data_IF_090679026217
#
_entry.id   IF_090679026217
#
_cell.length_a   1.000
_cell.length_b   1.000
_cell.length_c   1.000
_cell.angle_alpha   90.00
_cell.angle_beta   90.00
_cell.angle_gamma   90.00
#
_symmetry.space_group_name_H-M   'P 1'
#
loop_
_entity.id
_entity.type
_entity.pdbx_description
1 polymer ?
#
# COMPACT_ATOMS: atom_id res chain seq x y z
N UNK A 1 9.73 6.15 2.98
CA UNK A 1 9.78 4.91 1.90
C UNK A 1 9.95 3.59 2.40
N UNK A 2 9.22 2.56 3.18
CA UNK A 2 10.36 1.26 3.32
C UNK A 2 10.11 0.67 2.16
N UNK A 3 10.94 -0.41 1.85
CA UNK A 3 10.71 -1.70 0.50
C UNK A 3 10.75 -2.93 1.11
N UNK A 4 9.93 -3.91 1.27
CA UNK A 4 10.37 -4.82 1.32
C UNK A 4 10.46 -6.45 -0.05
N UNK A 5 11.45 -6.99 0.13
CA UNK A 5 11.62 -7.53 -1.51
C UNK A 5 11.69 -9.18 -0.44
N UNK A 6 10.99 -10.11 -0.84
CA UNK A 6 10.77 -11.07 -0.97
C UNK A 6 11.72 -12.12 -1.96
N UNK A 7 11.44 -11.53 -3.08
CA UNK A 7 12.17 -12.35 -4.49
C UNK A 7 11.94 -10.78 -5.76
N UNK A 8 12.62 -11.14 -7.12
CA UNK A 8 12.55 -10.67 -7.79
C UNK A 8 10.99 -9.49 -8.26
N UNK A 9 10.23 -10.91 -8.37
CA UNK A 9 8.79 -10.97 -8.54
C UNK A 9 7.98 -10.01 -7.44
N UNK A 10 8.33 -10.63 -5.59
CA UNK A 10 7.78 -10.28 -5.36
C UNK A 10 8.09 -8.95 -3.77
N UNK A 11 7.66 -7.86 -3.98
CA UNK A 11 8.21 -6.92 -3.55
C UNK A 11 6.88 -5.76 -2.83
N UNK A 12 6.77 -5.18 -2.21
CA UNK A 12 5.89 -4.24 -1.29
C UNK A 12 6.44 -3.06 -0.74
N UNK A 13 6.19 -2.01 -1.20
CA UNK A 13 6.62 -0.39 -1.14
C UNK A 13 5.30 -0.02 -0.33
N UNK A 14 5.78 0.64 0.77
CA UNK A 14 5.41 1.47 1.89
C UNK A 14 5.53 2.79 1.90
N UNK A 15 4.82 3.68 1.77
CA UNK A 15 5.49 5.17 1.42
C UNK A 15 4.30 6.29 2.36
N UNK A 16 4.85 6.98 2.90
CA UNK A 16 3.97 8.25 3.80
C UNK A 16 4.45 8.05 5.22
N UNK A 17 3.94 8.93 6.26
CA UNK A 17 3.93 9.42 7.23
C UNK A 17 3.12 9.75 7.95
N UNK A 18 3.07 10.46 9.26
CA UNK A 18 1.96 10.88 10.15
C UNK A 18 0.21 10.52 9.81
N UNK A 19 0.52 8.76 10.12
CA UNK A 19 -1.18 8.29 10.19
C UNK A 19 -1.07 8.23 8.74
N UNK A 20 -0.78 9.10 7.51
CA UNK A 20 -1.22 7.95 6.07
C UNK A 20 -0.11 8.12 5.48
N UNK A 21 -0.64 6.40 4.50
CA UNK A 21 0.53 5.62 3.93
C UNK A 21 -0.48 5.37 2.83
N UNK A 22 0.57 5.58 1.94
CA UNK A 22 0.19 4.74 0.34
C UNK A 22 0.72 3.02 0.38
N UNK A 23 0.64 1.78 0.26
CA UNK A 23 0.96 0.54 0.35
C UNK A 23 0.69 -0.22 -1.22
N UNK A 24 1.43 -0.44 -2.20
CA UNK A 24 1.69 -1.34 -3.08
C UNK A 24 2.56 -2.42 -2.60
N UNK A 25 2.11 -3.16 -4.20
CA UNK A 25 2.75 -4.61 -3.84
C UNK A 25 2.55 -5.22 -5.54
N UNK A 26 4.18 -5.43 -5.83
CA UNK A 26 4.60 -5.93 -7.42
C UNK A 26 4.36 -7.81 -7.13
N UNK A 27 3.89 -7.85 -7.81
CA UNK A 27 3.32 -9.71 -8.19
C UNK A 27 4.05 -10.15 -9.66
N UNK A 28 5.65 -9.89 -9.63
CA UNK A 28 5.63 -10.18 -11.34
C UNK A 28 5.11 -9.37 -12.43
N UNK A 29 3.75 -9.82 -12.96
CA UNK A 29 3.51 -8.64 -14.24
C UNK A 29 2.13 -8.05 -13.55
N UNK A 30 1.79 -8.10 -12.39
CA UNK A 30 0.75 -7.85 -11.28
C UNK A 30 1.35 -6.62 -10.57
N UNK A 31 0.44 -5.46 -10.15
CA UNK A 31 0.39 -4.56 -9.34
C UNK A 31 -1.01 -4.56 -8.53
N UNK A 32 -0.85 -4.75 -7.05
CA UNK A 32 -1.77 -4.56 -6.37
C UNK A 32 -1.84 -2.94 -5.19
N UNK A 33 -2.32 -2.29 -5.32
CA UNK A 33 -2.59 -1.23 -4.54
C UNK A 33 -3.66 -1.61 -3.04
N UNK A 34 -3.20 -0.97 -2.03
CA UNK A 34 -4.05 -0.88 -0.80
C UNK A 34 -4.89 0.32 -1.00
N UNK A 35 -6.20 -0.02 -0.48
CA UNK A 35 -7.29 0.78 -0.62
C UNK A 35 -7.92 1.40 0.85
N UNK A 36 -8.20 2.17 0.97
CA UNK A 36 -9.82 2.12 2.14
C UNK A 36 -10.77 2.46 1.17
N UNK A 37 -11.91 1.51 1.11
CA UNK A 37 -13.15 1.90 0.44
C UNK A 37 -14.09 2.69 1.41
N UNK A 38 -13.73 3.16 2.12
CA UNK A 38 -14.70 4.50 2.90
C UNK A 38 -14.43 5.48 2.65
N UNK A 39 -13.57 5.91 1.75
CA UNK A 39 -12.67 6.69 1.02
C UNK A 39 -13.39 7.23 -0.28
N UNK A 40 -13.68 8.41 -0.70
CA UNK A 40 -13.93 9.25 -2.19
C UNK A 40 -12.92 8.50 -2.83
N UNK A 41 -12.64 8.22 -4.53
CA UNK A 41 -12.24 8.32 -5.31
C UNK A 41 -11.61 9.67 -5.76
N UNK A 42 -12.33 10.98 -5.66
CA UNK A 42 -12.28 11.93 -6.14
C UNK A 42 -11.80 13.00 -5.16
N UNK A 43 -11.41 12.45 -4.27
CA UNK A 43 -10.63 13.11 -2.60
C UNK A 43 -9.28 13.05 -3.39
N UNK A 44 -8.47 14.08 -3.05
CA UNK A 44 -7.08 14.17 -2.71
C UNK A 44 -6.50 14.23 -1.72
N UNK A 45 -5.05 13.17 -1.01
CA UNK A 45 -4.03 13.35 0.10
C UNK A 45 -3.26 13.50 -0.10
N UNK A 46 -2.30 14.25 0.46
CA UNK A 46 -0.89 14.65 0.31
C UNK A 46 -0.35 13.59 1.08
N UNK A 47 0.55 12.77 0.65
CA UNK A 47 1.41 11.89 1.20
C UNK A 47 2.92 12.25 0.67
N UNK A 48 3.84 12.08 2.22
CA UNK A 48 4.80 12.62 1.74
C UNK A 48 6.22 11.20 1.98
N UNK A 49 6.42 10.72 0.83
CA UNK A 49 6.92 9.61 0.73
C UNK A 49 8.38 9.89 0.12
N UNK A 50 9.42 10.49 1.03
CA UNK A 50 10.90 11.35 0.23
C UNK A 50 10.20 12.71 -0.13
N UNK A 51 9.87 12.34 -1.47
CA UNK A 51 9.05 13.61 -2.65
C UNK A 51 7.80 13.69 -1.42
N UNK A 52 6.60 14.63 -1.55
CA UNK A 52 5.24 15.03 -1.26
C UNK A 52 4.54 14.82 -2.55
N UNK A 53 3.45 14.02 -3.09
CA UNK A 53 2.77 13.96 -3.92
C UNK A 53 1.46 13.75 -3.70
N UNK A 54 0.67 14.32 -4.62
CA UNK A 54 -0.84 14.29 -4.41
C UNK A 54 -1.34 12.62 -4.69
N UNK A 55 -2.35 11.91 -3.74
CA UNK A 55 -3.06 10.65 -4.23
C UNK A 55 -4.38 10.66 -3.82
N UNK A 56 -5.50 9.95 -4.41
CA UNK A 56 -6.35 9.28 -4.58
C UNK A 56 -6.64 9.53 -3.03
N UNK A 57 -7.11 10.14 -2.30
CA UNK A 57 -7.82 9.25 -0.90
C UNK A 57 -8.41 8.22 -0.63
N UNK A 58 -8.87 7.08 -1.84
CA UNK A 58 -8.72 6.30 -1.59
C UNK A 58 -8.15 4.63 -1.37
N UNK A 59 -6.65 5.79 -2.03
CA UNK A 59 -5.56 5.11 -2.02
C UNK A 59 -4.80 5.16 -0.42
N UNK A 60 -4.97 5.89 0.19
CA UNK A 60 -4.57 6.84 1.45
C UNK A 60 -5.15 6.02 2.66
N UNK A 61 -4.35 5.41 2.99
CA UNK A 61 -4.94 4.29 4.75
C UNK A 61 -4.30 4.55 5.69
N UNK A 62 -4.67 4.32 7.01
CA UNK A 62 -4.27 4.31 8.04
C UNK A 62 -2.76 3.60 8.41
N UNK A 63 -2.71 3.98 9.26
CA UNK A 63 -1.60 3.23 9.94
C UNK A 63 -1.53 1.63 10.43
N UNK A 64 -2.55 1.51 10.99
CA UNK A 64 -3.03 -0.03 10.96
C UNK A 64 -3.13 -1.25 9.98
N UNK A 65 -3.78 -0.54 9.23
CA UNK A 65 -4.06 -1.11 7.16
C UNK A 65 -2.61 -1.54 7.00
N UNK A 66 -1.81 -0.24 7.37
CA UNK A 66 -0.57 -0.35 6.78
C UNK A 66 0.33 -1.51 7.05
N UNK A 67 0.26 -1.57 8.31
CA UNK A 67 1.15 -2.63 9.15
C UNK A 67 0.40 -3.90 9.11
N UNK A 68 -1.03 -4.07 9.30
CA UNK A 68 -1.27 -5.26 9.19
C UNK A 68 -0.62 -5.84 7.28
N UNK A 69 -1.03 -5.39 6.37
CA UNK A 69 -0.52 -5.11 5.01
C UNK A 69 0.95 -5.92 4.91
N UNK A 70 1.78 -5.26 6.04
CA UNK A 70 2.93 -5.27 5.81
C UNK A 70 3.57 -6.59 6.69
N UNK A 71 2.72 -7.11 7.92
CA UNK A 71 2.84 -8.23 8.48
C UNK A 71 2.63 -9.64 7.35
N UNK A 72 1.59 -9.69 7.11
CA UNK A 72 0.97 -10.47 6.22
C UNK A 72 1.50 -10.59 5.10
N UNK A 73 2.03 -9.77 4.46
CA UNK A 73 3.34 -10.50 3.44
C UNK A 73 4.79 -10.77 3.78
N UNK A 74 4.70 -10.21 4.83
CA UNK A 74 6.10 -10.91 5.26
C UNK A 74 5.86 -12.74 5.99
N UNK A 75 4.84 -12.59 6.21
CA UNK A 75 4.32 -14.04 6.76
C UNK A 75 3.79 -14.93 5.83
N UNK A 76 3.68 -14.49 4.98
CA UNK A 76 3.27 -15.39 3.74
C UNK A 76 4.01 -15.94 2.35
N UNK A 77 5.12 -14.79 2.65
CA UNK A 77 6.27 -14.90 1.59
C UNK A 77 6.04 -13.79 0.13
N UNK A 78 5.09 -12.81 0.26
CA UNK A 78 4.82 -12.12 -0.32
C UNK A 78 3.35 -11.69 -0.97
N UNK A 79 2.57 -12.42 -0.38
CA UNK A 79 0.94 -12.72 -0.67
C UNK A 79 0.20 -11.30 -0.13
N UNK A 80 -0.47 -10.66 -0.95
CA UNK A 80 -1.47 -9.85 -0.08
C UNK A 80 -2.73 -10.14 0.80
N UNK A 81 -2.90 -9.20 2.07
CA UNK A 81 -3.94 -10.11 3.05
C UNK A 81 -5.12 -9.76 2.46
N UNK A 82 -6.41 -10.86 2.05
CA UNK A 82 -7.18 -10.74 1.54
C UNK A 82 -8.36 -10.17 2.63
N UNK A 83 -8.05 -9.95 3.62
CA UNK A 83 -9.01 -9.26 4.44
C UNK A 83 -8.95 -7.79 4.56
N UNK A 84 -7.77 -7.56 3.49
CA UNK A 84 -7.61 -5.71 3.37
C UNK A 84 -8.02 -5.36 1.86
N UNK A 85 -8.68 -4.89 1.41
CA UNK A 85 -9.14 -4.25 0.01
C UNK A 85 -8.34 -3.88 -0.60
N UNK A 86 -8.06 -4.07 -1.70
CA UNK A 86 -6.44 -4.15 -2.96
C UNK A 86 -7.63 -3.82 -4.15
N UNK A 87 -7.11 -3.38 -4.79
CA UNK A 87 -6.99 -2.71 -6.44
C UNK A 87 -5.79 -2.94 -7.13
N UNK A 88 -6.40 -3.11 -8.66
CA UNK A 88 -4.98 -3.42 -9.86
C UNK A 88 -5.04 -2.57 -9.85
N UNK A 89 -4.11 -2.15 -10.61
CA UNK A 89 -3.16 -0.92 -11.40
C UNK A 89 -2.58 -1.91 -12.87
#
# INVERSE_FOLDING_TARGET
MLGLEVDEERQMYIGGGDGRYVVSIYLGDRNKVLCDPTKSEDGSEWVVCGQGSSYPSSLVVDEQSARQAMLHFFDTGGLWDPTLFWDEM
#
